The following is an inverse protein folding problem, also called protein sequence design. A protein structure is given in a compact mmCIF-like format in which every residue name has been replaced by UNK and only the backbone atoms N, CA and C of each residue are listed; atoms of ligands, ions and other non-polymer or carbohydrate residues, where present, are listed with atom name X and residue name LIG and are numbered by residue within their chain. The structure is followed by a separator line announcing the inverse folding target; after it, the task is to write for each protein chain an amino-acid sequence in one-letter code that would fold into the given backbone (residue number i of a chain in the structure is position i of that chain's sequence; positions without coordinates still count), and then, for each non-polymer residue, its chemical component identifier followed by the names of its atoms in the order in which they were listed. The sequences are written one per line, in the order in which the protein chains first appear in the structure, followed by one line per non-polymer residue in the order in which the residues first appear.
data_IF_499051901721
#
_entry.id   IF_499051901721
#
_cell.length_a   1.000
_cell.length_b   1.000
_cell.length_c   1.000
_cell.angle_alpha   90.00
_cell.angle_beta   90.00
_cell.angle_gamma   90.00
#
_symmetry.space_group_name_H-M   'P 1'
#
loop_
_entity.id
_entity.type
_entity.pdbx_description
1 polymer ?
#
# COMPACT_ATOMS: atom_id res chain seq x y z
N UNK A 1 1.26 23.28 38.67
CA UNK A 1 1.85 22.19 38.34
C UNK A 1 2.17 21.82 36.88
N UNK A 2 3.39 21.26 36.71
CA UNK A 2 3.24 21.28 35.16
C UNK A 2 3.20 20.45 34.37
N UNK A 3 2.24 20.21 33.37
CA UNK A 3 2.41 18.72 32.45
C UNK A 3 3.73 19.09 31.85
N UNK A 4 4.15 17.50 31.45
CA UNK A 4 5.13 17.11 31.31
C UNK A 4 5.36 16.68 29.81
N UNK A 5 3.78 16.33 29.04
CA UNK A 5 3.70 16.11 27.81
C UNK A 5 4.11 17.09 26.38
N UNK A 6 4.53 16.74 25.44
CA UNK A 6 5.34 17.11 24.47
C UNK A 6 4.53 18.07 23.45
N UNK A 7 3.10 17.02 23.46
CA UNK A 7 2.00 17.60 22.70
C UNK A 7 1.00 17.37 24.14
N UNK A 8 -0.05 18.54 23.63
CA UNK A 8 -1.64 18.36 24.06
C UNK A 8 -2.17 17.37 23.92
N UNK A 9 -3.56 16.99 24.59
CA UNK A 9 -4.41 15.85 24.44
C UNK A 9 -5.28 16.66 23.42
N UNK A 10 -6.46 15.38 22.88
CA UNK A 10 -7.42 15.54 22.21
C UNK A 10 -8.65 16.40 22.87
N UNK A 11 -8.79 17.94 22.92
CA UNK A 11 -9.98 18.45 23.21
C UNK A 11 -8.89 19.50 24.36
N UNK A 12 -7.78 19.54 24.10
CA UNK A 12 -7.46 20.16 24.82
C UNK A 12 -5.96 21.28 24.03
N UNK A 13 -5.73 22.83 23.97
CA UNK A 13 -4.37 23.07 23.77
C UNK A 13 -3.56 23.80 24.95
N UNK A 14 -2.20 23.67 24.73
CA UNK A 14 -1.31 24.49 25.43
C UNK A 14 -1.62 26.18 25.56
N UNK A 15 -1.73 26.35 26.63
CA UNK A 15 -1.41 27.76 26.47
C UNK A 15 -0.56 28.69 26.71
N UNK A 16 -0.83 30.20 25.88
CA UNK A 16 0.17 30.55 25.00
C UNK A 16 0.78 31.37 25.92
N UNK A 17 0.40 31.41 27.58
CA UNK A 17 1.18 32.12 28.52
C UNK A 17 2.02 30.86 29.40
N UNK A 18 1.76 29.47 29.12
CA UNK A 18 2.58 28.57 29.65
C UNK A 18 2.34 27.16 29.28
N UNK A 19 3.47 27.04 28.57
CA UNK A 19 3.43 25.86 27.68
C UNK A 19 3.10 24.22 28.49
N UNK A 20 3.40 24.70 29.71
CA UNK A 20 2.97 23.47 30.81
C UNK A 20 1.65 23.39 31.11
N UNK A 21 0.60 24.26 30.80
CA UNK A 21 -0.65 24.49 31.12
C UNK A 21 -1.28 24.30 30.25
N UNK A 22 -2.07 22.97 30.65
CA UNK A 22 -3.62 22.65 29.27
C UNK A 22 -4.98 23.36 29.53
N UNK A 23 -4.98 23.62 28.65
CA UNK A 23 -6.52 24.81 28.69
C UNK A 23 -7.44 23.97 27.51
N UNK A 24 -8.77 24.03 27.42
CA UNK A 24 -9.99 23.52 26.84
C UNK A 24 -9.93 24.17 25.41
N UNK A 25 -9.29 23.25 24.58
CA UNK A 25 -10.08 23.78 23.32
C UNK A 25 -11.29 23.16 22.73
N UNK A 26 -11.92 24.68 22.75
CA UNK A 26 -13.12 24.41 22.25
C UNK A 26 -13.96 24.08 20.86
N UNK A 27 -12.79 23.70 20.17
CA UNK A 27 -12.90 23.40 18.49
C UNK A 27 -13.14 22.15 18.64
N UNK A 28 -12.24 21.31 19.80
CA UNK A 28 -12.34 19.82 20.33
C UNK A 28 -12.71 19.48 20.96
N UNK A 29 -13.08 19.88 22.35
CA UNK A 29 -13.60 19.96 23.59
C UNK A 29 -14.83 19.35 23.48
N UNK A 30 -15.98 19.93 22.80
CA UNK A 30 -17.58 19.49 22.05
C UNK A 30 -17.46 17.85 22.42
N UNK A 31 -16.45 18.02 20.92
CA UNK A 31 -16.65 15.83 20.93
C UNK A 31 -16.12 15.23 21.98
N UNK A 32 -15.24 15.55 23.26
CA UNK A 32 -15.21 14.58 23.96
C UNK A 32 -16.15 14.86 25.09
N UNK A 33 -17.05 16.05 25.73
CA UNK A 33 -18.42 15.84 25.99
C UNK A 33 -19.39 14.83 25.39
N UNK A 34 -19.43 15.69 23.99
CA UNK A 34 -20.52 14.69 23.42
C UNK A 34 -20.65 12.88 23.46
N UNK A 35 -18.99 12.21 23.47
CA UNK A 35 -18.35 11.00 23.53
C UNK A 35 -19.11 10.73 25.23
N UNK A 36 -18.66 11.25 26.16
CA UNK A 36 -19.15 10.73 27.66
C UNK A 36 -20.79 11.03 27.68
N UNK A 37 -21.57 12.00 26.91
CA UNK A 37 -22.94 12.17 27.24
C UNK A 37 -23.49 10.88 26.37
N UNK A 38 -23.26 10.57 24.84
CA UNK A 38 -23.75 9.24 24.76
C UNK A 38 -23.36 7.85 25.54
N UNK A 39 -22.06 7.66 26.00
CA UNK A 39 -21.92 7.12 27.07
C UNK A 39 -23.08 7.10 27.92
N UNK A 40 -23.12 8.13 28.59
CA UNK A 40 -24.36 8.40 30.21
C UNK A 40 -25.68 8.11 29.52
N UNK A 41 -26.07 7.64 28.33
CA UNK A 41 -27.25 7.45 27.59
C UNK A 41 -27.60 6.08 26.88
N UNK A 42 -26.57 5.31 27.81
CA UNK A 42 -26.37 3.90 27.34
C UNK A 42 -26.08 3.08 26.23
N UNK A 43 -25.27 4.23 25.14
CA UNK A 43 -24.38 4.04 24.31
C UNK A 43 -23.32 3.29 23.89
N UNK A 44 -22.95 1.99 23.67
CA UNK A 44 -21.48 1.09 23.35
C UNK A 44 -20.59 2.40 22.93
N UNK A 45 -19.74 2.00 23.02
CA UNK A 45 -18.36 2.67 22.16
C UNK A 45 -18.35 1.92 20.83
N UNK A 46 -19.33 1.02 20.19
CA UNK A 46 -19.28 0.90 18.37
C UNK A 46 -20.41 1.71 18.50
N UNK A 47 -21.36 1.87 18.76
CA UNK A 47 -22.29 2.97 18.40
C UNK A 47 -22.28 4.14 18.49
N UNK A 48 -21.41 4.45 19.34
CA UNK A 48 -20.65 6.11 19.14
C UNK A 48 -19.89 6.53 18.42
N UNK A 49 -19.19 5.33 18.10
CA UNK A 49 -18.43 5.27 16.57
C UNK A 49 -19.19 5.86 15.73
N UNK A 50 -20.01 5.09 15.42
CA UNK A 50 -21.00 5.13 14.51
C UNK A 50 -21.62 6.55 14.23
N UNK A 51 -22.52 6.91 15.43
CA UNK A 51 -22.94 8.14 15.28
C UNK A 51 -21.57 9.28 15.17
N UNK A 52 -20.76 9.30 15.92
CA UNK A 52 -19.95 10.27 15.19
C UNK A 52 -19.49 10.36 13.69
N UNK A 53 -19.50 9.40 13.12
CA UNK A 53 -18.96 8.90 11.79
C UNK A 53 -20.14 9.78 10.66
N UNK A 54 -21.33 8.93 11.20
CA UNK A 54 -22.68 9.43 10.69
C UNK A 54 -22.44 11.28 10.91
N UNK A 55 -22.21 11.91 12.07
CA UNK A 55 -22.60 13.36 11.54
C UNK A 55 -21.14 13.86 10.77
N UNK A 56 -20.34 12.72 10.16
CA UNK A 56 -19.12 13.00 9.89
C UNK A 56 -17.73 13.87 10.91
N UNK A 57 -17.73 13.97 11.90
CA UNK A 57 -17.03 14.38 13.01
C UNK A 57 -15.61 13.91 12.51
N UNK A 58 -14.89 14.75 12.38
CA UNK A 58 -12.95 14.28 12.38
C UNK A 58 -13.10 13.74 13.57
N UNK A 59 -11.60 13.05 13.24
CA UNK A 59 -11.07 12.52 14.45
C UNK A 59 -9.80 12.45 14.74
N UNK A 60 -9.09 12.49 16.49
CA UNK A 60 -8.15 13.15 16.51
C UNK A 60 -6.95 13.44 15.92
N UNK A 61 -6.62 12.50 15.09
CA UNK A 61 -5.91 12.43 14.41
C UNK A 61 -5.74 13.06 13.21
N UNK A 62 -6.75 13.67 12.55
CA UNK A 62 -7.09 14.93 11.67
C UNK A 62 -7.04 16.47 12.15
N UNK A 63 -7.51 16.41 13.57
CA UNK A 63 -7.05 17.74 13.98
C UNK A 63 -5.20 17.81 14.35
N UNK A 64 -4.67 16.53 14.75
CA UNK A 64 -3.45 16.34 15.08
C UNK A 64 -2.59 17.31 13.64
N UNK A 65 -3.29 16.65 12.70
CA UNK A 65 -2.21 17.26 11.42
C UNK A 65 -2.29 18.37 10.79
N UNK A 66 -3.63 19.05 11.04
CA UNK A 66 -3.47 20.48 11.26
C UNK A 66 -2.51 21.50 11.59
N UNK A 67 -1.82 21.17 12.57
CA UNK A 67 -1.22 22.19 13.35
C UNK A 67 0.38 21.59 13.74
N UNK A 68 0.56 20.19 12.83
CA UNK A 68 1.73 19.63 13.24
C UNK A 68 2.39 20.49 11.64
N UNK A 69 4.29 20.56 11.94
CA UNK A 69 4.89 20.65 10.75
C UNK A 69 5.13 18.99 10.07
N UNK A 70 5.31 17.98 10.98
CA UNK A 70 5.07 16.54 10.45
C UNK A 70 3.69 16.21 9.76
N UNK A 71 3.15 16.91 8.70
CA UNK A 71 2.23 15.95 8.53
C UNK A 71 2.01 14.46 7.99
N UNK A 72 1.16 13.54 8.78
CA UNK A 72 1.41 12.12 8.75
C UNK A 72 0.22 12.01 7.89
N UNK A 73 -0.01 11.52 6.59
CA UNK A 73 -0.79 10.99 5.35
C UNK A 73 -1.97 10.46 6.64
N UNK A 74 -2.92 11.15 7.18
CA UNK A 74 -4.73 10.88 7.40
C UNK A 74 -4.98 10.79 6.03
N UNK A 75 -5.21 9.40 5.96
CA UNK A 75 -5.82 8.79 4.49
C UNK A 75 -7.20 9.50 5.48
N UNK A 76 -7.72 10.06 4.22
CA UNK A 76 -9.07 10.54 4.07
C UNK A 76 -10.47 9.26 4.64
N UNK A 77 -9.79 8.53 5.06
CA UNK A 77 -10.83 7.34 5.17
C UNK A 77 -10.61 6.98 6.63
N UNK A 78 -9.72 8.00 7.30
CA UNK A 78 -9.26 7.95 9.01
C UNK A 78 -10.95 8.09 9.53
N UNK A 79 -11.67 7.35 10.24
CA UNK A 79 -12.64 7.09 11.09
C UNK A 79 -12.57 6.79 12.72
N UNK A 80 -13.71 7.48 13.13
CA UNK A 80 -14.00 6.67 14.06
C UNK A 80 -14.28 5.50 14.65
N UNK A 81 -13.46 4.47 15.38
CA UNK A 81 -13.47 3.33 15.94
C UNK A 81 -13.95 3.00 17.18
N UNK A 82 -14.43 2.01 17.69
CA UNK A 82 -14.37 1.77 19.82
C UNK A 82 -13.37 1.66 20.11
N UNK A 83 -12.08 1.73 19.74
CA UNK A 83 -10.98 1.47 20.28
C UNK A 83 -10.82 3.34 20.10
N UNK A 84 -10.85 4.42 19.35
CA UNK A 84 -10.49 5.55 19.75
C UNK A 84 -11.45 5.97 20.90
N UNK A 85 -12.69 5.75 20.64
CA UNK A 85 -13.84 6.35 21.70
C UNK A 85 -12.83 5.38 22.90
N UNK A 86 -12.98 4.49 23.46
CA UNK A 86 -12.66 3.84 24.21
C UNK A 86 -11.31 4.43 25.09
N UNK A 87 -10.22 4.80 24.16
CA UNK A 87 -9.21 5.66 24.47
C UNK A 87 -9.38 7.10 25.31
N UNK A 88 -10.60 7.54 24.53
CA UNK A 88 -10.77 9.06 25.50
C UNK A 88 -11.56 8.42 26.30
N UNK A 89 -12.41 7.34 26.50
CA UNK A 89 -13.60 7.32 27.79
C UNK A 89 -12.49 6.71 29.01
N UNK A 90 -11.37 6.10 28.42
CA UNK A 90 -10.63 5.63 29.66
C UNK A 90 -9.57 6.71 30.25
N UNK A 91 -9.22 7.81 29.52
CA UNK A 91 -8.16 8.76 29.61
C UNK A 91 -8.50 9.76 30.79
N UNK A 92 -7.95 9.64 32.00
CA UNK A 92 -8.61 10.35 33.25
C UNK A 92 -7.88 11.52 32.93
N UNK A 93 -7.03 12.33 31.96
CA UNK A 93 -6.87 13.63 32.02
C UNK A 93 -7.65 14.26 31.58
N UNK A 94 -9.09 13.83 30.93
CA UNK A 94 -10.84 14.11 30.79
C UNK A 94 -10.75 14.95 31.97
N UNK A 95 -11.00 14.30 33.20
CA UNK A 95 -11.36 14.37 34.76
C UNK A 95 -10.91 15.42 35.17
N UNK A 96 -8.92 16.02 34.57
CA UNK A 96 -8.26 16.91 35.02
C UNK A 96 -7.16 16.53 35.79
N UNK A 97 -7.02 15.61 35.71
CA UNK A 97 -5.80 14.76 36.38
C UNK A 97 -4.69 14.73 35.40
N UNK A 98 -3.51 14.39 35.84
CA UNK A 98 -2.35 14.10 35.29
C UNK A 98 -1.82 12.53 35.60
N UNK A 99 -1.19 11.96 34.30
CA UNK A 99 -1.42 10.70 34.35
C UNK A 99 0.13 10.59 33.49
N UNK A 100 0.88 9.75 34.36
CA UNK A 100 2.43 9.98 34.41
C UNK A 100 2.90 8.12 34.40
N UNK A 101 3.56 7.41 34.06
CA UNK A 101 4.40 6.68 33.98
C UNK A 101 3.46 5.42 33.15
N UNK A 102 3.28 6.23 32.15
CA UNK A 102 2.36 4.74 31.31
C UNK A 102 2.89 3.69 30.08
N UNK A 103 4.10 4.13 29.88
CA UNK A 103 5.57 3.60 29.44
C UNK A 103 6.84 3.59 30.05
N UNK A 104 7.19 2.09 30.23
CA UNK A 104 9.15 2.14 30.38
C UNK A 104 9.47 1.63 29.58
N UNK A 105 10.84 2.38 28.99
CA UNK A 105 12.21 1.57 28.65
C UNK A 105 12.45 0.75 28.98
N UNK A 106 12.57 -0.58 28.31
CA UNK A 106 12.84 -1.81 28.91
C UNK A 106 14.47 -2.11 28.85
N UNK A 107 14.80 -1.20 27.83
CA UNK A 107 16.66 -1.71 27.80
C UNK A 107 17.26 -0.10 27.24
N UNK A 108 18.22 0.23 27.50
CA UNK A 108 18.33 2.13 27.19
C UNK A 108 19.10 1.92 25.86
N UNK A 109 19.25 0.57 25.29
CA UNK A 109 19.89 0.83 24.00
C UNK A 109 19.10 0.30 23.07
N UNK A 110 18.09 -0.53 23.28
CA UNK A 110 16.78 -0.81 22.04
C UNK A 110 15.71 -0.09 22.55
N UNK A 111 14.85 1.22 21.63
CA UNK A 111 13.94 1.32 21.26
C UNK A 111 12.78 0.96 21.78
N UNK A 112 12.65 -0.12 22.54
CA UNK A 112 11.67 -1.15 23.30
C UNK A 112 10.85 -0.67 24.11
N UNK A 113 9.83 0.16 24.68
CA UNK A 113 8.79 0.97 25.10
C UNK A 113 7.66 -0.40 25.35
N UNK A 114 7.30 -0.98 26.60
CA UNK A 114 6.48 -1.57 26.93
C UNK A 114 5.31 -0.73 27.59
N UNK A 115 4.04 -1.11 27.53
CA UNK A 115 2.91 -0.47 28.51
C UNK A 115 3.27 -1.40 29.89
N UNK A 116 3.14 0.17 30.68
CA UNK A 116 3.03 -0.20 32.09
C UNK A 116 1.36 -0.72 32.78
N UNK A 117 1.77 -1.56 33.85
CA UNK A 117 0.24 -1.69 34.41
C UNK A 117 -0.19 -0.71 34.83
N UNK A 118 -1.41 -0.60 35.05
CA UNK A 118 -2.28 1.15 35.27
C UNK A 118 -2.18 0.96 36.66
N UNK A 119 -1.66 -0.19 37.67
CA UNK A 119 -1.71 -0.10 38.84
C UNK A 119 -0.46 0.63 39.35
N UNK A 120 0.37 0.43 38.44
CA UNK A 120 1.86 1.49 38.83
C UNK A 120 1.67 2.87 38.18
N UNK A 121 1.01 3.47 37.53
CA UNK A 121 0.60 4.73 36.95
C UNK A 121 0.72 5.90 37.50
N UNK A 122 1.28 6.77 37.46
CA UNK A 122 1.27 8.32 38.65
C UNK A 122 0.08 9.17 38.13
N UNK A 123 -0.59 8.95 39.22
CA UNK A 123 -1.85 10.02 38.78
C UNK A 123 -1.40 11.48 39.84
N UNK A 124 -1.51 12.33 39.49
CA UNK A 124 -1.72 13.59 39.93
C UNK A 124 -3.01 13.83 39.87
N UNK A 125 -3.96 14.20 40.75
CA UNK A 125 -4.97 14.86 40.97
C UNK A 125 -5.25 16.21 40.31
N UNK A 126 -6.24 17.05 40.05
CA UNK A 126 -6.82 18.56 39.79
C UNK A 126 -5.10 19.16 39.43
N UNK A 127 -5.27 18.87 38.35
CA UNK A 127 -3.95 19.75 37.36
C UNK A 127 -4.44 20.32 36.91
N UNK A 128 -5.54 20.45 36.05
CA UNK A 128 -5.88 21.20 35.01
C UNK A 128 -7.41 20.89 35.35
N UNK A 129 -8.44 22.09 34.26
CA UNK A 129 -9.92 21.98 34.24
C UNK A 129 -9.95 20.59 33.45
N UNK A 130 -11.10 19.18 34.37
CA UNK A 130 -11.63 18.66 33.27
C UNK A 130 -12.50 19.18 32.42
N UNK A 131 -13.09 18.24 31.23
CA UNK A 131 -13.80 18.74 30.09
C UNK A 131 -14.88 17.74 31.06
N UNK A 132 -14.99 16.72 31.21
CA UNK A 132 -15.66 16.38 32.54
C UNK A 132 -15.59 15.73 33.69
N UNK A 133 -16.75 15.94 34.80
CA UNK A 133 -16.55 16.16 35.92
C UNK A 133 -16.39 14.40 36.73
N UNK A 134 -15.50 14.43 37.71
CA UNK A 134 -14.52 12.99 37.97
C UNK A 134 -15.84 12.30 38.40
N UNK A 135 -16.95 12.53 38.93
CA UNK A 135 -18.39 11.67 38.84
C UNK A 135 -18.84 11.28 37.41
N UNK A 136 -18.80 11.86 36.22
CA UNK A 136 -19.32 11.48 35.22
C UNK A 136 -18.31 10.61 34.77
N UNK A 137 -16.88 10.68 34.49
CA UNK A 137 -16.01 10.06 34.36
C UNK A 137 -16.14 8.35 35.26
N UNK A 138 -16.06 8.75 36.41
CA UNK A 138 -15.93 7.37 37.23
C UNK A 138 -17.18 6.80 36.64
N UNK A 139 -18.20 7.48 37.21
CA UNK A 139 -19.67 6.41 36.23
C UNK A 139 -19.54 5.94 34.89
N UNK A 140 -19.29 6.66 34.04
CA UNK A 140 -18.85 5.77 32.74
C UNK A 140 -17.62 4.51 32.84
N UNK A 141 -17.12 4.70 33.32
CA UNK A 141 -15.44 3.85 33.36
C UNK A 141 -16.12 2.74 34.53
N UNK A 142 -17.04 2.89 35.35
CA UNK A 142 -17.12 1.89 36.03
C UNK A 142 -18.16 1.02 36.19
N UNK A 143 -19.56 1.72 35.92
CA UNK A 143 -20.86 1.24 35.64
C UNK A 143 -21.47 0.67 34.33
N UNK A 144 -20.76 2.26 33.02
CA UNK A 144 -21.23 1.90 31.91
C UNK A 144 -20.86 1.07 31.18
N UNK A 145 -19.39 1.08 31.18
CA UNK A 145 -18.35 0.76 30.04
C UNK A 145 -17.27 0.05 30.96
N UNK A 146 -17.11 -0.98 31.97
CA UNK A 146 -16.46 -1.65 32.42
C UNK A 146 -15.29 -2.34 31.87
N UNK A 147 -13.90 -2.28 32.33
CA UNK A 147 -12.75 -2.66 31.98
C UNK A 147 -12.96 -4.54 31.88
N UNK A 148 -13.25 -4.78 30.56
CA UNK A 148 -13.20 -6.58 30.52
C UNK A 148 -12.12 -6.83 30.58
N UNK A 149 -11.55 -8.00 31.14
CA UNK A 149 -10.25 -8.50 31.07
C UNK A 149 -10.67 -9.74 29.95
N UNK A 150 -10.06 -9.62 28.79
CA UNK A 150 -9.97 -10.66 27.63
C UNK A 150 -9.07 -11.65 27.85
N UNK A 151 -9.48 -13.17 28.04
CA UNK A 151 -8.58 -14.18 27.96
C UNK A 151 -8.32 -14.54 26.84
N UNK A 152 -8.25 -13.73 25.68
CA UNK A 152 -7.97 -14.41 24.26
C UNK A 152 -8.02 -13.33 23.26
N UNK A 153 -6.59 -12.59 23.38
CA UNK A 153 -6.80 -11.61 22.34
C UNK A 153 -5.35 -12.39 20.99
N UNK A 154 -5.52 -13.10 20.13
CA UNK A 154 -4.52 -13.58 19.12
C UNK A 154 -3.63 -12.22 19.07
N UNK A 155 -2.80 -11.93 19.59
CA UNK A 155 -1.60 -10.94 19.66
C UNK A 155 -0.95 -11.47 18.49
N UNK A 156 -0.59 -11.32 17.62
CA UNK A 156 0.50 -11.91 16.67
C UNK A 156 0.22 -11.43 14.82
N UNK A 157 1.70 -11.60 14.14
CA UNK A 157 1.36 -11.89 12.51
C UNK A 157 0.19 -12.29 11.68
N UNK A 158 -0.41 -13.16 12.61
CA UNK A 158 -1.45 -13.76 12.34
C UNK A 158 -2.81 -12.61 11.52
N UNK A 159 -2.78 -11.63 12.09
CA UNK A 159 -3.48 -10.38 11.87
C UNK A 159 -3.70 -9.83 10.57
N UNK A 160 -2.77 -10.14 10.15
CA UNK A 160 -1.99 -9.12 9.09
C UNK A 160 -1.55 -9.79 7.72
N UNK A 161 -1.88 -11.56 7.57
CA UNK A 161 -1.73 -12.33 7.04
C UNK A 161 -3.32 -12.61 5.85
N UNK A 162 -2.69 -12.41 4.70
CA UNK A 162 -3.61 -12.65 3.46
C UNK A 162 -3.47 -11.31 2.60
N UNK A 163 -4.18 -11.91 1.72
CA UNK A 163 -4.30 -10.97 0.49
C UNK A 163 -5.39 -10.83 -0.27
N UNK A 164 -6.48 -10.63 0.24
CA UNK A 164 -8.09 -10.00 0.27
C UNK A 164 -8.30 -8.81 0.99
N UNK A 165 -8.29 -7.35 0.37
CA UNK A 165 -8.42 -6.22 0.84
C UNK A 165 -9.98 -5.74 0.58
N UNK A 166 -10.45 -5.09 1.10
CA UNK A 166 -11.72 -4.43 0.86
C UNK A 166 -11.68 -3.52 -0.39
N UNK A 167 -12.07 -2.97 -1.05
CA UNK A 167 -11.70 -2.32 -2.51
C UNK A 167 -12.35 -0.64 -2.03
N UNK A 168 -13.27 -0.64 -0.58
CA UNK A 168 -13.11 0.90 -0.52
C UNK A 168 -12.91 1.65 0.37
N UNK A 169 -11.68 0.63 1.74
CA UNK A 169 -11.02 1.10 2.46
C UNK A 169 -9.79 1.01 2.33
N UNK A 170 -9.33 -0.35 1.22
CA UNK A 170 -8.40 -0.89 1.11
C UNK A 170 -7.52 -1.61 2.44
N UNK A 171 -8.32 -1.66 3.17
CA UNK A 171 -7.87 -2.80 4.59
C UNK A 171 -7.87 -4.34 3.75
N UNK A 172 -6.97 -4.90 5.13
CA UNK A 172 -6.82 -6.54 4.75
C UNK A 172 -8.33 -6.50 5.21
N UNK A 173 -9.51 -7.52 4.79
CA UNK A 173 -10.67 -8.43 5.15
C UNK A 173 -10.05 -9.24 6.28
N UNK A 174 -10.92 -9.85 7.22
CA UNK A 174 -10.61 -10.33 8.00
C UNK A 174 -11.72 -11.62 7.87
N UNK A 175 -10.76 -12.85 8.48
CA UNK A 175 -12.02 -13.91 8.45
C UNK A 175 -12.66 -14.39 9.55
N UNK A 176 -13.82 -14.73 9.58
CA UNK A 176 -14.73 -15.18 10.70
C UNK A 176 -14.72 -16.78 10.49
N UNK A 177 -14.17 -17.80 10.83
CA UNK A 177 -13.77 -18.82 10.55
C UNK A 177 -15.13 -19.46 11.60
N UNK A 178 -16.51 -19.51 10.88
CA UNK A 178 -17.39 -20.18 11.59
C UNK A 178 -17.49 -21.70 10.43
N UNK A 179 -17.57 -22.69 11.33
CA UNK A 179 -17.18 -23.78 10.94
C UNK A 179 -18.47 -24.20 9.40
N UNK A 180 -19.56 -23.92 9.22
CA UNK A 180 -20.58 -24.03 8.51
C UNK A 180 -20.30 -23.18 7.61
N UNK A 181 -20.27 -22.13 7.47
CA UNK A 181 -19.96 -20.81 6.22
C UNK A 181 -18.64 -19.41 6.92
N UNK A 182 -17.36 -20.36 6.58
CA UNK A 182 -16.73 -18.98 6.80
C UNK A 182 -16.68 -17.75 5.91
N UNK A 183 -16.41 -16.77 5.75
CA UNK A 183 -17.14 -15.59 5.65
C UNK A 183 -15.04 -14.37 5.82
N UNK A 184 -14.87 -13.59 4.77
CA UNK A 184 -14.48 -12.53 4.90
C UNK A 184 -14.99 -11.49 4.93
N UNK A 185 -14.36 -9.99 5.79
CA UNK A 185 -15.33 -9.52 6.07
C UNK A 185 -14.67 -7.78 6.71
N UNK A 186 -15.23 -6.72 6.20
CA UNK A 186 -14.30 -5.57 6.87
C UNK A 186 -14.39 -5.30 8.06
N UNK A 187 -13.50 -5.42 8.47
CA UNK A 187 -13.37 -4.37 10.34
C UNK A 187 -14.29 -3.11 10.13
N UNK A 188 -14.26 -2.27 9.62
CA UNK A 188 -15.20 -1.20 9.29
C UNK A 188 -16.52 -0.91 9.05
N UNK A 189 -17.04 -2.44 8.51
CA UNK A 189 -18.90 -2.70 8.57
C UNK A 189 -19.29 -2.28 9.27
N UNK A 190 -18.91 -2.47 10.74
CA UNK A 190 -19.71 -1.86 11.69
C UNK A 190 -19.53 -0.19 12.20
N UNK A 191 -18.68 0.38 11.72
CA UNK A 191 -18.73 1.92 11.78
C UNK A 191 -18.92 2.59 10.47
N UNK A 192 -18.79 1.96 9.42
CA UNK A 192 -18.87 3.01 8.22
C UNK A 192 -20.48 2.97 7.88
N UNK A 193 -20.89 4.03 7.07
CA UNK A 193 -22.51 4.30 7.00
C UNK A 193 -22.64 4.46 5.64
N UNK A 194 -22.05 4.60 4.77
CA UNK A 194 -22.63 4.81 3.20
C UNK A 194 -20.70 4.60 1.94
N UNK A 195 -19.49 4.30 2.73
CA UNK A 195 -18.24 3.82 1.60
C UNK A 195 -18.51 2.35 1.37
N UNK A 196 -19.93 1.41 1.58
CA UNK A 196 -19.98 0.27 1.10
C UNK A 196 -18.96 -0.72 1.78
N UNK A 197 -18.65 -0.89 2.76
CA UNK A 197 -17.80 -1.14 3.69
C UNK A 197 -18.32 -2.23 4.93
N UNK A 198 -20.05 -1.41 4.78
CA UNK A 198 -20.90 -1.94 5.93
C UNK A 198 -21.67 -3.10 5.31
N UNK A 199 -21.55 -3.52 4.15
CA UNK A 199 -21.95 -4.64 3.10
C UNK A 199 -20.57 -6.00 2.72
N UNK A 200 -19.80 -5.03 3.07
CA UNK A 200 -18.18 -6.14 2.84
C UNK A 200 -18.52 -7.51 3.77
N UNK A 201 -18.97 -8.51 2.95
CA UNK A 201 -18.75 -9.83 3.36
C UNK A 201 -18.48 -10.49 2.35
N UNK A 202 -17.68 -11.60 2.21
CA UNK A 202 -17.48 -12.52 0.85
C UNK A 202 -17.26 -13.85 1.69
N UNK A 203 -18.27 -14.86 1.13
CA UNK A 203 -17.83 -16.11 1.52
C UNK A 203 -16.56 -16.51 1.23
N UNK A 204 -15.88 -17.65 1.69
CA UNK A 204 -14.54 -17.86 1.53
C UNK A 204 -14.31 -19.23 0.61
N UNK A 205 -15.55 -20.29 0.66
CA UNK A 205 -15.41 -21.37 -0.32
C UNK A 205 -15.80 -20.81 -1.79
N UNK A 206 -16.51 -20.19 -2.41
CA UNK A 206 -17.40 -19.64 -3.50
C UNK A 206 -15.71 -18.84 -3.62
N UNK A 207 -15.24 -17.96 -3.34
CA UNK A 207 -14.53 -16.74 -3.52
C UNK A 207 -12.51 -17.98 -3.69
N UNK A 208 -12.70 -18.76 -3.23
CA UNK A 208 -11.65 -19.93 -3.19
C UNK A 208 -11.71 -20.86 -4.69
N UNK A 209 -12.99 -20.80 -4.88
CA UNK A 209 -13.10 -22.09 -6.42
C UNK A 209 -13.12 -20.54 -7.19
N UNK A 210 -13.80 -19.28 -6.65
CA UNK A 210 -13.85 -18.38 -8.39
C UNK A 210 -12.46 -18.17 -8.66
N UNK A 211 -11.46 -17.91 -7.39
CA UNK A 211 -9.70 -17.58 -7.40
C UNK A 211 -9.16 -18.61 -8.49
N UNK A 212 -9.30 -20.06 -8.10
CA UNK A 212 -8.85 -21.23 -8.67
C UNK A 212 -9.23 -21.54 -9.89
N UNK A 213 -10.19 -21.23 -10.55
CA UNK A 213 -11.12 -21.18 -11.97
C UNK A 213 -9.81 -19.50 -12.89
N UNK A 214 -10.03 -18.39 -12.02
CA UNK A 214 -9.20 -17.11 -12.95
C UNK A 214 -7.82 -17.97 -12.79
N UNK A 215 -7.09 -18.79 -11.71
CA UNK A 215 -5.51 -19.20 -11.70
C UNK A 215 -5.51 -19.88 -12.89
N UNK A 216 -6.48 -20.91 -13.09
CA UNK A 216 -6.27 -22.06 -14.29
C UNK A 216 -6.23 -20.80 -15.73
N UNK A 217 -7.17 -20.20 -15.68
CA UNK A 217 -7.00 -19.20 -16.57
C UNK A 217 -5.82 -18.42 -17.65
N UNK A 218 -5.43 -17.67 -16.16
CA UNK A 218 -3.94 -16.71 -15.84
C UNK A 218 -2.83 -17.89 -16.37
N UNK A 219 -2.50 -19.04 -16.00
CA UNK A 219 -1.44 -20.00 -16.37
C UNK A 219 -1.51 -20.48 -17.47
N UNK A 220 -3.16 -21.14 -18.22
CA UNK A 220 -3.16 -20.97 -19.59
C UNK A 220 -2.87 -20.09 -20.40
N UNK A 221 -3.00 -19.00 -19.87
CA UNK A 221 -2.47 -17.55 -20.57
C UNK A 221 -1.20 -17.77 -21.22
N UNK A 222 -0.32 -17.50 -19.85
CA UNK A 222 0.83 -17.61 -19.64
C UNK A 222 1.91 -18.36 -20.41
N UNK A 223 1.29 -19.64 -20.33
CA UNK A 223 1.28 -20.26 -21.05
C UNK A 223 1.56 -20.71 -23.04
N UNK A 224 0.65 -19.87 -23.08
CA UNK A 224 0.76 -19.21 -24.49
C UNK A 224 1.39 -18.18 -25.17
N UNK A 225 1.58 -17.14 -24.09
CA UNK A 225 2.40 -16.19 -24.44
C UNK A 225 3.84 -16.50 -24.16
N UNK A 226 4.16 -17.62 -23.46
CA UNK A 226 5.84 -17.96 -23.10
C UNK A 226 5.39 -18.91 -24.76
N UNK A 227 4.64 -19.59 -25.13
CA UNK A 227 5.06 -20.34 -26.61
C UNK A 227 5.34 -19.37 -27.57
N UNK A 228 4.28 -18.28 -27.79
CA UNK A 228 4.64 -17.34 -28.65
C UNK A 228 5.60 -16.40 -28.66
N UNK A 229 5.95 -16.33 -27.37
CA UNK A 229 7.33 -15.59 -26.91
C UNK A 229 8.68 -16.34 -27.56
N UNK A 230 8.80 -17.92 -27.08
CA UNK A 230 9.69 -18.67 -27.94
C UNK A 230 9.73 -19.03 -29.54
N UNK A 231 8.52 -18.74 -29.89
CA UNK A 231 8.72 -19.01 -31.22
C UNK A 231 9.06 -17.92 -32.12
N UNK A 232 8.87 -16.54 -31.39
CA UNK A 232 9.06 -15.13 -31.95
C UNK A 232 10.69 -15.06 -31.85
N UNK A 233 11.42 -15.07 -30.90
CA UNK A 233 12.46 -15.43 -30.63
C UNK A 233 13.91 -16.55 -31.32
N UNK A 234 12.72 -17.61 -31.81
CA UNK A 234 13.15 -18.59 -32.83
C UNK A 234 13.20 -17.61 -34.47
N UNK A 235 12.42 -17.37 -34.84
CA UNK A 235 12.46 -16.50 -36.39
C UNK A 235 13.07 -15.63 -36.16
N UNK A 236 13.13 -14.66 -35.26
CA UNK A 236 14.27 -13.87 -35.23
C UNK A 236 15.88 -13.72 -35.11
N UNK A 237 16.09 -15.02 -34.31
CA UNK A 237 17.77 -15.56 -34.44
C UNK A 237 17.77 -16.71 -35.45
N UNK A 238 17.00 -16.67 -36.26
CA UNK A 238 17.08 -17.61 -37.65
C UNK A 238 17.39 -16.58 -38.71
N UNK A 239 17.35 -15.46 -38.86
CA UNK A 239 17.80 -14.29 -39.90
C UNK A 239 18.90 -13.05 -39.23
N UNK A 240 19.40 -13.38 -37.99
CA UNK A 240 20.34 -12.57 -37.78
C UNK A 240 21.45 -13.70 -37.03
N UNK A 241 22.19 -14.88 -38.55
CA UNK A 241 22.92 -15.14 -37.94
C UNK A 241 24.36 -14.63 -37.74
N UNK A 242 24.70 -13.73 -37.73
CA UNK A 242 25.83 -12.73 -38.12
C UNK A 242 25.43 -11.46 -36.90
N UNK A 243 25.80 -11.17 -35.38
CA UNK A 243 25.80 -9.99 -34.48
C UNK A 243 26.24 -10.15 -33.51
N UNK A 244 27.21 -8.90 -34.29
CA UNK A 244 28.32 -8.35 -33.05
C UNK A 244 27.11 -7.50 -32.03
N UNK A 245 28.00 -7.91 -30.46
CA UNK A 245 27.68 -7.26 -29.43
C UNK A 245 26.86 -5.89 -29.68
N UNK A 246 26.22 -5.73 -28.57
CA UNK A 246 25.84 -3.99 -27.84
C UNK A 246 27.02 -3.16 -28.00
N UNK A 247 28.09 -3.18 -27.56
CA UNK A 247 29.37 -2.69 -27.39
C UNK A 247 30.10 -2.22 -28.46
N UNK A 248 29.79 -3.55 -29.29
CA UNK A 248 30.98 -3.25 -30.80
C UNK A 248 29.71 -2.60 -32.04
N UNK A 249 28.59 -2.32 -31.76
CA UNK A 249 27.82 -1.44 -32.26
C UNK A 249 27.95 -0.30 -32.03
N UNK A 250 27.88 0.28 -30.52
CA UNK A 250 28.11 1.59 -30.20
C UNK A 250 29.73 2.16 -30.93
N UNK A 251 30.98 1.12 -30.27
CA UNK A 251 32.00 1.82 -30.71
C UNK A 251 32.00 2.11 -32.35
N UNK A 252 31.62 1.14 -33.34
CA UNK A 252 31.35 2.10 -34.72
C UNK A 252 30.32 2.86 -35.29
N UNK A 253 29.34 3.52 -34.18
CA UNK A 253 28.58 4.25 -34.44
C UNK A 253 29.45 5.18 -34.05
N UNK A 254 30.28 5.40 -32.98
CA UNK A 254 31.10 6.77 -32.59
C UNK A 254 32.42 6.80 -33.60
N UNK A 255 32.81 5.72 -34.36
CA UNK A 255 33.73 5.57 -35.38
C UNK A 255 33.13 6.73 -36.48
N UNK A 256 31.63 6.19 -36.65
CA UNK A 256 31.12 7.10 -37.87
C UNK A 256 30.68 8.30 -37.51
N UNK A 257 30.40 8.65 -36.64
CA UNK A 257 30.56 10.29 -35.88
C UNK A 257 31.60 11.01 -35.91
N UNK A 258 32.92 10.35 -35.92
CA UNK A 258 33.98 10.63 -35.77
C UNK A 258 34.11 10.71 -37.48
N UNK A 259 33.91 10.32 -38.22
CA UNK A 259 33.91 10.61 -39.82
C UNK A 259 33.74 11.43 -40.21
N UNK A 260 31.90 11.92 -39.66
CA UNK A 260 31.37 12.81 -40.17
C UNK A 260 32.18 14.49 -39.75
N UNK A 261 32.65 14.21 -39.10
CA UNK A 261 33.41 15.11 -37.97
C UNK A 261 34.55 15.41 -38.93
N UNK A 262 35.47 14.72 -39.41
CA UNK A 262 36.68 14.64 -40.29
C UNK A 262 36.28 15.43 -41.80
N UNK A 263 34.83 14.56 -42.57
CA UNK A 263 33.97 15.07 -43.29
C UNK A 263 33.76 16.64 -43.61
N UNK A 264 33.14 17.41 -42.38
CA UNK A 264 32.86 18.26 -42.04
C UNK A 264 34.14 19.03 -42.26
N UNK A 265 35.26 18.85 -41.55
CA UNK A 265 36.39 19.58 -41.67
C UNK A 265 37.22 19.66 -42.94
N UNK A 266 37.04 18.35 -43.75
CA UNK A 266 37.35 18.62 -45.25
C UNK A 266 36.75 19.17 -45.91
N UNK A 267 35.45 19.86 -45.78
CA UNK A 267 34.30 20.23 -46.88
C UNK A 267 34.33 22.04 -46.63
N UNK A 268 34.94 22.29 -45.21
CA UNK A 268 35.15 23.77 -44.80
C UNK A 268 36.97 23.78 -45.19
N UNK A 269 37.86 23.02 -45.61
CA UNK A 269 38.79 23.17 -46.36
C UNK A 269 38.68 23.07 -48.13
N UNK A 270 37.93 23.43 -48.22
CA UNK A 270 37.87 22.94 -49.43
C UNK A 270 37.99 22.00 -50.58
N UNK A 271 38.17 20.57 -49.73
CA UNK A 271 38.88 19.58 -50.27
C UNK A 271 37.41 18.99 -50.90
N UNK A 272 36.00 19.35 -50.79
CA UNK A 272 35.00 18.51 -51.23
C UNK A 272 34.01 19.69 -51.81
N UNK A 273 33.40 19.15 -53.30
CA UNK A 273 32.23 19.70 -53.47
C UNK A 273 31.02 19.60 -52.58
N UNK A 274 30.03 20.36 -52.68
CA UNK A 274 28.83 20.75 -51.79
C UNK A 274 27.89 19.25 -52.21
N UNK A 275 27.87 19.11 -53.40
CA UNK A 275 27.57 17.69 -53.87
C UNK A 275 28.00 16.83 -53.33
N UNK A 276 29.39 16.33 -53.35
CA UNK A 276 29.99 14.98 -52.86
C UNK A 276 29.75 15.13 -51.50
N UNK A 277 30.09 16.36 -50.60
CA UNK A 277 29.39 16.08 -49.14
C UNK A 277 27.93 15.96 -48.47
N UNK A 278 27.51 16.13 -49.48
CA UNK A 278 26.04 16.07 -48.99
C UNK A 278 25.65 14.14 -49.16
N UNK A 279 26.40 13.76 -50.39
CA UNK A 279 26.02 12.30 -50.26
C UNK A 279 26.82 11.56 -49.48
N UNK A 280 27.86 11.73 -49.40
CA UNK A 280 28.90 11.51 -48.18
C UNK A 280 27.82 11.18 -47.03
N UNK A 281 27.83 12.30 -46.65
CA UNK A 281 26.90 12.88 -45.33
C UNK A 281 25.47 11.90 -45.14
N UNK A 282 25.11 11.86 -46.11
CA UNK A 282 23.78 11.24 -46.57
C UNK A 282 24.09 9.52 -46.08
N UNK A 283 25.30 8.59 -46.62
CA UNK A 283 25.74 7.56 -46.80
C UNK A 283 26.18 7.21 -44.97
N UNK A 284 26.80 8.26 -44.76
CA UNK A 284 27.27 7.65 -43.02
C UNK A 284 25.67 7.54 -42.12
N UNK A 285 25.14 8.92 -42.80
CA UNK A 285 23.60 9.16 -41.69
C UNK A 285 23.04 7.81 -41.55
N UNK A 286 22.47 7.29 -42.94
CA UNK A 286 21.97 6.22 -43.14
C UNK A 286 22.45 4.61 -42.87
N UNK A 287 23.69 4.92 -42.31
CA UNK A 287 24.65 3.79 -42.04
C UNK A 287 24.27 3.83 -40.22
N UNK A 288 24.27 4.90 -39.93
CA UNK A 288 24.16 5.23 -38.55
C UNK A 288 22.77 4.70 -37.91
N UNK A 289 21.96 5.15 -38.91
CA UNK A 289 20.59 4.89 -38.88
C UNK A 289 20.08 3.10 -38.39
N UNK A 290 20.84 2.15 -39.44
CA UNK A 290 20.83 0.84 -39.33
C UNK A 290 21.31 0.27 -38.38
N UNK A 291 22.32 1.39 -38.14
CA UNK A 291 23.20 0.77 -36.68
C UNK A 291 22.41 0.94 -35.35
N UNK A 292 21.83 1.99 -35.30
CA UNK A 292 21.00 2.31 -34.46
C UNK A 292 19.72 1.48 -33.99
N UNK A 293 19.20 1.19 -35.23
CA UNK A 293 17.84 0.07 -35.33
C UNK A 293 18.61 -1.24 -34.97
N UNK A 294 19.39 -2.14 -35.42
CA UNK A 294 20.23 -2.91 -34.65
C UNK A 294 19.97 -2.92 -33.41
N UNK A 295 20.98 -2.05 -32.96
CA UNK A 295 21.38 -1.87 -31.24
C UNK A 295 19.59 -1.68 -30.40
N UNK A 296 19.04 -0.98 -30.86
CA UNK A 296 17.50 -1.15 -30.66
C UNK A 296 16.83 -2.07 -30.53
N UNK A 297 16.53 -3.13 -31.38
CA UNK A 297 16.19 -4.42 -31.77
C UNK A 297 17.08 -5.48 -30.60
N UNK A 298 18.36 -5.26 -30.50
CA UNK A 298 19.25 -5.79 -29.23
C UNK A 298 19.07 -5.47 -28.07
N UNK A 299 18.89 -3.83 -27.66
CA UNK A 299 18.24 -3.45 -26.76
C UNK A 299 16.91 -3.88 -25.88
N UNK A 300 16.14 -3.83 -27.14
CA UNK A 300 14.61 -4.14 -26.68
C UNK A 300 14.50 -6.09 -26.43
N UNK A 301 15.39 -6.25 -26.39
CA UNK A 301 15.33 -8.18 -26.06
C UNK A 301 16.31 -8.77 -24.72
N UNK A 302 16.72 -7.40 -24.25
CA UNK A 302 18.20 -7.41 -23.37
C UNK A 302 17.80 -6.44 -22.25
N UNK A 303 17.31 -5.99 -21.78
CA UNK A 303 17.20 -5.39 -20.67
C UNK A 303 17.15 -5.89 -19.30
N UNK A 304 17.89 -6.00 -18.89
CA UNK A 304 18.82 -6.45 -17.53
C UNK A 304 18.62 -7.93 -17.40
N UNK A 305 19.98 -8.76 -17.78
CA UNK A 305 20.20 -10.09 -18.43
C UNK A 305 20.44 -10.83 -17.18
N UNK A 306 20.04 -10.92 -15.82
CA UNK A 306 20.58 -11.45 -14.50
C UNK A 306 18.66 -11.40 -14.21
N UNK A 307 18.71 -10.26 -13.79
CA UNK A 307 17.04 -10.03 -13.15
C UNK A 307 16.07 -10.58 -13.81
N UNK A 308 16.23 -10.17 -15.51
CA UNK A 308 15.03 -11.11 -16.73
C UNK A 308 15.76 -12.43 -16.46
N UNK A 309 16.20 -12.95 -16.48
CA UNK A 309 16.51 -14.35 -16.87
C UNK A 309 16.13 -14.91 -15.48
N UNK A 310 16.61 -14.53 -14.17
CA UNK A 310 16.37 -14.87 -12.88
C UNK A 310 14.99 -15.38 -12.69
N UNK A 311 13.83 -14.15 -13.28
CA UNK A 311 12.31 -13.98 -13.17
C UNK A 311 11.94 -14.83 -14.58
N UNK A 312 12.21 -14.78 -15.67
CA UNK A 312 11.88 -16.10 -16.22
C UNK A 312 11.90 -16.95 -16.02
N UNK A 313 13.22 -17.57 -15.08
CA UNK A 313 13.16 -19.53 -14.48
C UNK A 313 11.89 -19.21 -13.22
N UNK A 314 12.05 -18.02 -12.52
CA UNK A 314 10.99 -18.12 -11.73
C UNK A 314 9.47 -18.24 -12.41
N UNK A 315 9.15 -17.28 -13.67
CA UNK A 315 7.94 -17.94 -14.06
C UNK A 315 7.76 -19.51 -14.87
N UNK A 316 8.69 -20.03 -15.47
CA UNK A 316 9.09 -21.19 -15.55
C UNK A 316 8.48 -22.07 -14.77
N UNK A 317 9.45 -22.18 -13.62
CA UNK A 317 9.20 -23.23 -11.85
C UNK A 317 7.46 -22.87 -11.63
N UNK A 318 7.49 -21.43 -11.90
CA UNK A 318 5.53 -21.78 -11.31
C UNK A 318 5.01 -22.11 -12.43
N UNK A 319 4.94 -21.47 -14.01
CA UNK A 319 4.16 -22.47 -14.82
C UNK A 319 4.28 -23.85 -14.58
N UNK A 320 4.86 -24.61 -14.49
CA UNK A 320 5.32 -26.11 -14.59
C UNK A 320 4.79 -26.75 -13.23
N UNK A 321 4.83 -26.23 -12.13
CA UNK A 321 3.98 -26.21 -10.87
C UNK A 321 2.42 -26.31 -10.76
N UNK A 322 2.46 -25.25 -11.92
CA UNK A 322 0.66 -24.83 -11.68
C UNK A 322 0.08 -25.07 -13.34
N UNK A 323 0.53 -25.54 -14.05
CA UNK A 323 -0.22 -26.02 -15.86
C UNK A 323 -1.35 -27.07 -15.34
N UNK A 324 -1.10 -27.99 -14.45
CA UNK A 324 -2.08 -29.25 -14.67
C UNK A 324 -3.33 -29.29 -13.72
N UNK A 325 -3.02 -28.08 -13.09
CA UNK A 325 -3.80 -28.33 -11.66
C UNK A 325 -5.25 -27.39 -11.90
N UNK A 326 -6.36 -27.57 -11.15
CA UNK A 326 -7.41 -27.09 -11.34
C UNK A 326 -8.18 -26.40 -9.71
N UNK A 327 -7.81 -26.81 -8.74
CA UNK A 327 -7.53 -26.71 -7.53
C UNK A 327 -6.42 -26.24 -6.50
N UNK A 328 -6.67 -24.98 -5.70
CA UNK A 328 -5.18 -24.23 -5.35
C UNK A 328 -5.80 -24.14 -3.66
N UNK A 329 -4.58 -24.21 -3.17
CA UNK A 329 -4.93 -23.42 -1.09
C UNK A 329 -4.72 -22.16 -1.19
N UNK A 330 -4.87 -21.87 -0.11
CA UNK A 330 -4.94 -19.92 0.44
C UNK A 330 -3.39 -20.04 -0.06
N UNK A 331 -2.42 -21.00 0.24
CA UNK A 331 -1.10 -20.72 0.08
C UNK A 331 -0.63 -20.19 -1.08
N UNK A 332 -0.75 -21.67 -2.14
CA UNK A 332 -0.58 -21.55 -3.77
C UNK A 332 -1.21 -20.20 -4.31
N UNK A 333 -2.98 -19.67 -3.91
CA UNK A 333 -3.64 -18.71 -4.86
C UNK A 333 -2.06 -17.42 -4.27
N UNK A 334 -1.97 -17.08 -3.07
CA UNK A 334 -0.44 -16.57 -2.71
C UNK A 334 0.71 -16.27 -3.23
N UNK A 335 1.40 -17.26 -3.68
CA UNK A 335 2.14 -17.46 -4.88
C UNK A 335 2.12 -16.57 -6.24
N UNK A 336 0.69 -16.75 -6.35
CA UNK A 336 0.25 -16.42 -7.88
C UNK A 336 -0.26 -14.95 -7.92
N UNK A 337 -1.17 -14.91 -6.87
CA UNK A 337 -2.02 -13.45 -6.43
C UNK A 337 -1.36 -12.53 -5.67
N UNK A 338 -1.21 -11.20 -6.09
CA UNK A 338 -0.38 -10.29 -5.46
C UNK A 338 -1.55 -9.85 -4.35
N UNK A 339 -2.55 -9.55 -4.68
CA UNK A 339 -3.76 -8.71 -4.27
C UNK A 339 -4.53 -8.81 -5.17
N UNK A 340 -6.21 -9.31 -3.88
CA UNK A 340 -7.62 -9.22 -4.49
C UNK A 340 -8.17 -7.87 -3.84
N UNK A 341 -9.06 -6.84 -4.89
CA UNK A 341 -9.64 -6.02 -4.45
C UNK A 341 -11.49 -6.43 -4.59
N UNK A 342 -11.72 -6.72 -3.24
CA UNK A 342 -13.40 -7.38 -3.53
C UNK A 342 -14.04 -6.23 -3.34
N UNK A 343 -15.09 -6.30 -4.04
CA UNK A 343 -16.44 -5.28 -4.30
C UNK A 343 -17.58 -5.63 -3.60
N UNK A 344 -18.04 -6.80 -3.77
CA UNK A 344 -19.18 -6.85 -3.79
C UNK A 344 -18.77 -9.19 -3.54
N UNK A 345 -19.91 -9.80 -3.73
CA UNK A 345 -20.32 -11.46 -3.40
C UNK A 345 -19.64 -11.61 -5.27
N UNK A 346 -19.64 -11.20 -5.66
CA UNK A 346 -19.66 -11.11 -7.34
C UNK A 346 -18.78 -10.47 -8.06
N UNK A 347 -17.98 -9.27 -7.55
CA UNK A 347 -17.62 -8.48 -8.26
C UNK A 347 -15.58 -8.44 -7.11
N UNK A 348 -14.77 -8.84 -7.87
CA UNK A 348 -13.28 -9.23 -7.35
C UNK A 348 -12.63 -8.31 -8.18
N UNK A 349 -11.52 -7.53 -8.10
CA UNK A 349 -10.20 -7.09 -9.00
C UNK A 349 -8.72 -7.90 -8.79
N UNK A 350 -8.81 -9.17 -9.61
CA UNK A 350 -7.35 -9.50 -8.75
C UNK A 350 -5.70 -9.16 -9.77
N UNK A 351 -4.94 -8.32 -8.75
CA UNK A 351 -3.97 -8.32 -9.32
C UNK A 351 -2.63 -9.42 -9.02
N UNK A 352 -2.59 -9.69 -10.17
CA UNK A 352 -1.55 -10.82 -10.37
C UNK A 352 -0.05 -10.92 -10.12
N UNK A 353 0.97 -11.35 -9.12
CA UNK A 353 2.23 -10.81 -9.38
C UNK A 353 3.00 -10.88 -10.46
N UNK A 354 2.47 -11.99 -11.41
CA UNK A 354 3.60 -11.70 -12.95
C UNK A 354 2.99 -10.71 -13.83
N UNK A 355 2.21 -9.72 -13.69
CA UNK A 355 1.55 -8.43 -14.25
C UNK A 355 2.26 -8.04 -15.44
N UNK A 356 3.71 -7.40 -14.67
CA UNK A 356 4.55 -6.66 -15.78
C UNK A 356 5.45 -7.59 -16.59
N UNK A 357 4.91 -8.95 -16.90
CA UNK A 357 5.49 -9.85 -17.70
C UNK A 357 4.56 -9.86 -19.05
N UNK A 358 3.34 -10.08 -18.96
CA UNK A 358 2.17 -9.65 -19.49
C UNK A 358 1.92 -8.04 -20.19
N UNK A 359 2.15 -7.17 -19.40
CA UNK A 359 2.37 -6.05 -20.10
C UNK A 359 3.54 -5.80 -20.83
N UNK A 360 4.88 -6.26 -20.27
CA UNK A 360 6.24 -6.25 -21.11
C UNK A 360 5.86 -7.25 -22.77
N UNK A 361 5.12 -9.00 -22.28
CA UNK A 361 5.11 -9.42 -23.67
C UNK A 361 4.32 -8.54 -24.49
N UNK A 362 2.78 -8.09 -24.09
CA UNK A 362 1.87 -7.40 -24.91
C UNK A 362 2.44 -6.02 -25.41
N UNK A 363 3.38 -5.35 -24.84
CA UNK A 363 3.74 -4.21 -25.59
C UNK A 363 5.15 -4.64 -26.36
N UNK A 364 6.18 -5.67 -26.40
CA UNK A 364 6.30 -6.77 -27.44
C UNK A 364 5.66 -7.01 -28.87
N UNK A 365 4.09 -7.37 -28.30
CA UNK A 365 3.54 -7.97 -29.40
C UNK A 365 2.72 -6.44 -30.64
N UNK A 366 2.55 -5.55 -29.97
CA UNK A 366 2.12 -4.50 -30.55
C UNK A 366 2.98 -3.43 -31.17
N UNK A 367 4.56 -3.83 -30.48
CA UNK A 367 5.58 -3.13 -31.25
C UNK A 367 6.19 -4.33 -32.75
N UNK A 368 5.85 -5.61 -32.42
CA UNK A 368 6.38 -6.30 -33.24
C UNK A 368 5.32 -6.65 -34.71
N UNK A 369 4.04 -6.35 -33.95
CA UNK A 369 2.89 -6.47 -35.28
C UNK A 369 3.08 -4.64 -36.01
N UNK A 370 3.78 -3.46 -35.22
CA UNK A 370 3.78 -2.72 -36.30
C UNK A 370 5.07 -2.40 -36.99
N UNK A 371 5.91 -3.41 -36.91
CA UNK A 371 7.06 -3.73 -38.14
C UNK A 371 6.96 -4.72 -38.97
N UNK A 372 6.00 -4.89 -38.74
CA UNK A 372 5.47 -6.47 -40.00
C UNK A 372 4.11 -5.78 -40.74
N UNK A 373 3.92 -4.70 -40.84
CA UNK A 373 3.13 -3.91 -41.54
C UNK A 373 3.72 -3.03 -42.51
#
# INVERSE_FOLDING_TARGET
MQCISANAIFGYKKSAKDIHKLEIDDETAFIVEMIFDYALTGKNSIQIAKMLNEQQIKTPAWYKNKCDRRSYEVDSKTIWTSAKVMKIIRDQRYAGDMVGNVRATTKVAKNDNIRVDRKEWIIVENTHKGIVSKEIFRKVNEEIMPIKERSNVAVGESRRQGFCYCAYCGRLLQKENNPVNPYLFCVRQKYDVKNGCDEMKIMTIPLQATLSAMVVKYVSSLIELQTFVKRSKMKIFQNHKSAMTGDEIEKEILKLKQSTISLNQRYHEGRFTKEAYILQKDKIRIQIEELEDKKLQILNGIGDKEAQKEWEKELEEKIEKFKDRISFTESELAEVISRVDVYSQTEIRVKWRFMDFTAKATDYLVRAQKIAC
#
